data_IF_372893685509
#
_entry.id   IF_372893685509
#
_cell.length_a   1.000
_cell.length_b   1.000
_cell.length_c   1.000
_cell.angle_alpha   90.00
_cell.angle_beta   90.00
_cell.angle_gamma   90.00
#
_symmetry.space_group_name_H-M   'P 1'
#
loop_
_entity.id
_entity.type
_entity.pdbx_description
1 polymer ?
#
# COMPACT_ATOMS: atom_id res chain seq x y z
N UNK A 1 -7.57 7.08 9.19
CA UNK A 1 -8.21 6.54 7.90
C UNK A 1 -7.21 5.92 7.22
N UNK A 2 -7.39 4.75 6.64
CA UNK A 2 -6.01 4.12 5.61
C UNK A 2 -6.93 3.17 4.71
N UNK A 3 -6.99 3.54 3.49
CA UNK A 3 -7.31 2.82 2.53
C UNK A 3 -6.36 2.10 1.47
N UNK A 4 -6.01 0.92 1.82
CA UNK A 4 -5.01 0.04 0.88
C UNK A 4 -5.25 -0.94 0.25
N UNK A 5 -4.22 -1.36 -0.59
CA UNK A 5 -4.33 -2.90 -1.87
C UNK A 5 -3.23 -3.35 -1.33
N UNK A 6 -3.76 -5.05 -1.02
CA UNK A 6 -3.48 -5.89 -0.59
C UNK A 6 -2.37 -6.32 -1.86
N UNK A 7 -1.35 -7.10 -1.71
CA UNK A 7 -0.34 -7.41 -2.47
C UNK A 7 -0.93 -8.58 -2.46
N UNK A 8 -0.70 -9.70 -3.46
CA UNK A 8 -1.30 -10.95 -3.59
C UNK A 8 -0.38 -11.68 -4.52
N UNK A 9 -0.75 -13.06 -4.30
CA UNK A 9 0.14 -13.97 -5.48
C UNK A 9 1.41 -14.18 -4.82
N UNK A 10 2.57 -14.43 -5.60
CA UNK A 10 3.74 -15.05 -5.10
C UNK A 10 4.74 -13.97 -4.70
N UNK A 11 4.56 -12.28 -4.73
CA UNK A 11 4.94 -11.56 -4.02
C UNK A 11 4.62 -11.29 -2.94
N UNK A 12 3.20 -11.22 -3.07
CA UNK A 12 2.30 -11.33 -1.17
C UNK A 12 3.21 -12.60 -0.42
N UNK A 13 3.28 -13.72 -0.89
CA UNK A 13 3.80 -14.99 0.06
C UNK A 13 5.36 -14.15 0.14
N UNK A 14 6.26 -14.08 -0.58
CA UNK A 14 7.79 -13.62 -0.33
C UNK A 14 7.42 -12.35 0.41
N UNK A 15 6.61 -11.35 0.83
CA UNK A 15 6.39 -10.18 1.60
C UNK A 15 6.13 -11.06 3.15
N UNK A 16 5.18 -11.95 3.37
CA UNK A 16 4.68 -12.21 4.53
C UNK A 16 6.32 -12.87 4.78
N UNK A 17 7.01 -13.75 3.90
CA UNK A 17 8.16 -14.61 4.95
C UNK A 17 9.36 -14.13 5.19
N UNK A 18 9.16 -12.71 4.05
CA UNK A 18 10.30 -11.92 4.71
C UNK A 18 9.33 -11.16 5.65
N UNK A 19 8.54 -10.47 6.05
CA UNK A 19 8.09 -9.91 7.65
C UNK A 19 7.88 -10.60 8.68
N UNK A 20 7.99 -12.27 8.56
CA UNK A 20 8.44 -13.44 9.76
C UNK A 20 9.71 -13.51 9.66
N UNK A 21 10.40 -13.20 8.70
CA UNK A 21 12.09 -13.49 9.08
C UNK A 21 12.54 -12.08 9.65
N UNK A 22 11.86 -11.04 9.45
CA UNK A 22 12.71 -9.89 10.14
C UNK A 22 11.79 -9.17 11.37
N UNK A 23 10.89 -10.49 11.84
CA UNK A 23 10.35 -10.41 13.10
C UNK A 23 8.95 -9.01 13.35
N UNK A 24 8.84 -8.60 11.94
CA UNK A 24 7.83 -7.73 11.85
C UNK A 24 6.28 -8.69 12.51
N UNK A 25 5.77 -8.26 13.21
CA UNK A 25 4.51 -8.65 14.36
C UNK A 25 3.15 -8.16 13.05
N UNK A 26 2.42 -7.83 12.31
CA UNK A 26 1.51 -7.24 11.86
C UNK A 26 0.34 -8.25 11.45
N UNK A 27 -1.05 -8.22 11.90
CA UNK A 27 -1.59 -8.79 11.24
C UNK A 27 -1.40 -9.08 9.56
N UNK A 28 -1.71 -10.92 9.61
CA UNK A 28 -1.40 -11.32 8.08
C UNK A 28 -1.99 -10.30 6.55
N UNK A 29 -2.96 -9.88 6.97
CA UNK A 29 -3.76 -9.01 6.33
C UNK A 29 -2.90 -7.87 5.65
N UNK A 30 -2.34 -7.09 7.00
CA UNK A 30 -1.28 -5.76 6.71
C UNK A 30 0.05 -6.31 6.29
N UNK A 31 0.51 -7.58 6.64
CA UNK A 31 2.08 -7.51 6.00
C UNK A 31 2.14 -6.85 4.81
N UNK A 32 1.43 -7.03 3.70
CA UNK A 32 2.00 -6.70 2.25
C UNK A 32 0.78 -5.62 1.73
N UNK A 33 0.74 -4.30 1.64
CA UNK A 33 0.32 -3.93 1.12
C UNK A 33 0.74 -2.29 0.34
N UNK A 34 0.45 -1.60 -0.44
CA UNK A 34 0.44 -0.65 -0.91
C UNK A 34 -0.50 0.16 -0.59
N UNK A 35 -0.21 1.09 0.59
CA UNK A 35 -0.94 2.19 0.95
C UNK A 35 -1.45 3.37 -0.18
N UNK A 36 -2.97 3.52 -0.53
CA UNK A 36 -3.24 4.50 -1.50
C UNK A 36 -4.00 6.14 -0.83
N UNK A 37 -4.45 5.98 0.69
CA UNK A 37 -4.68 7.38 1.29
C UNK A 37 -4.33 6.88 2.38
N UNK A 38 -4.19 7.73 3.32
CA UNK A 38 -3.96 7.90 4.75
C UNK A 38 -3.99 9.41 5.32
N UNK A 39 -5.45 9.45 6.05
CA UNK A 39 -5.58 10.57 6.89
C UNK A 39 -6.18 10.33 8.00
N UNK A 40 -5.79 11.81 9.21
CA UNK A 40 -6.54 11.73 10.53
C UNK A 40 -7.97 11.22 10.32
N UNK A 41 -8.87 10.52 11.13
CA UNK A 41 -9.81 9.74 11.25
C UNK A 41 -10.53 10.33 11.73
N UNK A 42 -11.60 11.60 11.08
CA UNK A 42 -12.78 12.15 11.58
C UNK A 42 -13.75 11.52 11.37
N UNK A 43 -14.91 12.10 12.16
CA UNK A 43 -16.76 12.18 11.73
C UNK A 43 -16.93 11.93 10.55
N UNK A 44 -16.41 13.10 9.58
CA UNK A 44 -16.62 13.44 8.03
C UNK A 44 -16.29 12.24 7.38
N UNK A 45 -14.62 12.22 7.49
CA UNK A 45 -14.15 10.91 6.56
C UNK A 45 -14.66 9.85 6.92
N UNK A 46 -14.75 9.28 7.88
CA UNK A 46 -15.85 7.68 8.45
C UNK A 46 -17.26 7.43 7.33
N UNK A 47 -17.95 8.64 7.54
CA UNK A 47 -18.96 8.91 6.48
C UNK A 47 -18.04 8.84 5.08
N UNK A 48 -17.72 9.98 4.41
CA UNK A 48 -17.07 10.04 3.14
C UNK A 48 -17.15 9.12 2.43
N UNK A 49 -15.88 8.11 3.11
CA UNK A 49 -15.72 6.73 2.04
C UNK A 49 -16.75 5.79 1.76
N UNK A 50 -17.74 5.87 2.59
CA UNK A 50 -19.03 4.82 1.84
C UNK A 50 -20.09 5.82 0.74
N UNK A 51 -19.38 6.66 0.50
CA UNK A 51 -20.11 7.30 -0.24
C UNK A 51 -20.02 6.87 -1.74
N UNK A 52 -21.10 7.05 -2.63
CA UNK A 52 -21.49 6.54 -4.11
C UNK A 52 -20.34 7.44 -4.92
N UNK A 53 -19.85 8.77 -4.63
CA UNK A 53 -19.20 9.74 -4.88
C UNK A 53 -17.68 8.81 -5.31
N UNK A 54 -17.12 8.55 -4.08
CA UNK A 54 -15.82 7.72 -3.75
C UNK A 54 -16.59 6.25 -4.70
N UNK A 55 -16.71 5.69 -4.45
CA UNK A 55 -17.09 4.26 -5.04
C UNK A 55 -17.19 4.13 -6.56
N UNK A 56 -17.99 5.52 -7.09
CA UNK A 56 -17.93 5.92 -8.81
C UNK A 56 -16.43 6.26 -9.12
N UNK A 57 -15.92 7.11 -8.59
CA UNK A 57 -14.60 7.70 -9.07
C UNK A 57 -13.63 6.83 -8.60
N UNK A 58 -13.90 5.68 -7.76
CA UNK A 58 -12.68 4.54 -7.85
C UNK A 58 -12.55 3.33 -9.10
N UNK A 59 -14.02 3.07 -9.63
CA UNK A 59 -14.17 1.78 -10.16
C UNK A 59 -14.32 2.60 -11.51
N UNK A 60 -14.49 4.24 -12.01
CA UNK A 60 -14.03 4.63 -13.13
C UNK A 60 -12.62 4.75 -13.88
N UNK A 61 -11.95 4.10 -12.22
CA UNK A 61 -10.10 4.47 -12.74
C UNK A 61 -9.91 2.55 -12.79
N UNK A 62 -10.60 2.24 -12.07
CA UNK A 62 -10.45 0.70 -12.45
C UNK A 62 -9.47 0.07 -11.85
N UNK A 63 -8.93 -1.37 -12.01
CA UNK A 63 -8.54 -2.36 -11.33
C UNK A 63 -6.93 -1.99 -11.63
N UNK A 64 -5.56 -2.36 -11.14
CA UNK A 64 -4.65 -1.69 -10.97
C UNK A 64 -4.12 -3.06 -11.31
N UNK A 65 -2.90 -3.55 -12.67
CA UNK A 65 -2.21 -4.31 -12.96
C UNK A 65 -0.73 -3.36 -12.50
N UNK A 66 -0.52 -4.46 -11.63
CA UNK A 66 0.83 -3.54 -11.17
C UNK A 66 2.60 -4.71 -10.85
N UNK A 67 3.50 -3.89 -11.19
CA UNK A 67 4.62 -4.58 -10.83
C UNK A 67 5.72 -3.90 -10.13
N UNK A 68 6.19 -4.97 -9.21
CA UNK A 68 7.01 -3.83 -7.79
C UNK A 68 8.35 -4.22 -8.90
N UNK A 69 9.44 -3.24 -8.58
CA UNK A 69 10.52 -2.97 -9.00
C UNK A 69 11.78 -3.59 -7.89
N UNK A 70 13.09 -3.49 -7.82
CA UNK A 70 13.75 -3.24 -6.69
C UNK A 70 13.68 -2.75 -5.50
N UNK A 71 14.61 -3.49 -4.37
CA UNK A 71 14.38 -2.08 -3.44
C UNK A 71 15.02 -0.97 -3.19
N UNK A 72 14.44 0.22 -2.89
CA UNK A 72 14.39 1.51 -2.62
C UNK A 72 14.88 1.76 -1.51
N UNK A 73 14.65 2.95 -0.76
CA UNK A 73 15.01 3.84 0.46
C UNK A 73 14.55 4.88 0.46
N UNK A 74 13.83 5.38 1.22
CA UNK A 74 13.48 7.18 1.76
C UNK A 74 14.18 8.20 2.31
N UNK A 75 15.34 7.48 2.29
CA UNK A 75 16.63 8.19 3.21
C UNK A 75 17.11 9.04 2.44
N UNK A 76 17.89 10.03 3.00
CA UNK A 76 17.54 10.66 4.74
C UNK A 76 15.90 10.88 5.29
N UNK A 77 15.19 10.86 4.62
CA UNK A 77 14.13 11.61 4.83
C UNK A 77 13.27 10.63 5.94
N UNK A 78 12.98 9.63 5.56
CA UNK A 78 12.55 8.52 6.29
C UNK A 78 12.93 7.24 6.08
N UNK A 79 13.19 6.48 7.63
CA UNK A 79 14.34 5.34 7.69
C UNK A 79 13.30 4.20 7.18
N UNK A 80 12.84 4.14 5.95
CA UNK A 80 11.51 3.07 5.24
C UNK A 80 12.44 2.95 3.97
N UNK A 81 13.04 1.17 3.79
CA UNK A 81 13.33 0.79 3.08
C UNK A 81 11.76 -0.07 2.13
N UNK A 82 11.90 0.10 1.26
CA UNK A 82 10.70 -0.34 0.40
C UNK A 82 11.16 -0.95 -0.86
N UNK A 83 9.68 -1.51 -1.42
CA UNK A 83 9.91 -1.83 -3.05
C UNK A 83 9.25 -0.70 -4.21
N UNK A 84 9.62 0.09 -4.89
CA UNK A 84 9.06 0.39 -5.75
C UNK A 84 8.00 -0.03 -6.63
N UNK A 85 6.94 0.35 -7.25
CA UNK A 85 6.29 -0.04 -8.25
C UNK A 85 6.36 0.69 -9.74
N UNK A 86 6.76 -0.51 -10.54
CA UNK A 86 7.50 0.14 -11.68
C UNK A 86 6.33 0.05 -12.88
N UNK A 87 5.36 -0.80 -13.01
CA UNK A 87 4.26 -0.87 -13.75
C UNK A 87 2.72 -0.36 -12.63
N UNK A 88 1.73 0.28 -13.39
CA UNK A 88 0.63 0.48 -12.59
C UNK A 88 0.71 2.07 -11.68
N UNK A 89 2.24 2.41 -11.29
CA UNK A 89 2.30 3.74 -10.61
C UNK A 89 1.26 4.77 -10.90
N UNK A 90 1.20 5.16 -11.99
CA UNK A 90 0.35 6.46 -12.57
C UNK A 90 -1.16 5.82 -12.21
N UNK A 91 -1.56 4.73 -12.59
CA UNK A 91 -3.18 4.11 -12.06
C UNK A 91 -3.28 4.39 -10.31
N UNK A 92 -2.36 3.90 -9.39
CA UNK A 92 -1.98 4.16 -7.65
C UNK A 92 -2.07 5.70 -7.95
N UNK A 93 -1.54 6.26 -8.28
CA UNK A 93 -1.88 7.97 -8.17
C UNK A 93 -2.72 8.58 -8.97
N UNK A 94 -3.83 8.15 -9.54
CA UNK A 94 -5.35 8.64 -9.92
C UNK A 94 -6.11 7.77 -8.87
N UNK A 95 -5.39 6.86 -8.37
CA UNK A 95 -6.63 6.43 -6.97
C UNK A 95 -6.32 7.17 -6.01
N UNK A 96 -5.18 7.22 -5.23
CA UNK A 96 -4.79 8.33 -4.08
C UNK A 96 -5.75 9.85 -5.27
N UNK A 97 -5.69 10.24 -6.08
CA UNK A 97 -6.40 11.44 -6.66
C UNK A 97 -7.95 11.71 -6.41
N UNK A 98 -8.20 10.44 -6.53
CA UNK A 98 -9.78 10.40 -6.04
C UNK A 98 -10.08 10.19 -4.81
N UNK A 99 -8.82 9.74 -3.67
CA UNK A 99 -9.46 9.61 -2.58
C UNK A 99 -9.26 11.15 -1.64
N UNK A 100 -8.13 11.86 -2.56
CA UNK A 100 -7.95 13.06 -1.59
C UNK A 100 -9.04 14.03 -1.85
N UNK A 101 -9.51 14.10 -3.09
CA UNK A 101 -10.94 14.93 -4.00
C UNK A 101 -12.16 14.27 -2.84
N UNK A 102 -12.55 13.33 -2.37
CA UNK A 102 -13.55 12.65 -1.86
C UNK A 102 -13.40 12.93 -0.25
N UNK A 103 -12.17 12.79 -0.11
CA UNK A 103 -12.21 12.14 1.83
C UNK A 103 -11.08 13.43 2.49
N UNK A 104 -10.52 14.03 1.74
CA UNK A 104 -9.67 15.30 2.41
C UNK A 104 -8.20 15.23 2.06
N UNK A 105 -7.68 15.92 2.44
CA UNK A 105 -6.17 16.03 2.75
C UNK A 105 -5.29 15.15 3.04
N UNK A 106 -4.13 14.35 2.29
CA UNK A 106 -3.21 13.71 2.45
C UNK A 106 -2.43 13.72 3.62
N UNK A 107 -2.07 12.35 4.68
CA UNK A 107 -1.77 13.08 5.81
C UNK A 107 0.18 13.36 5.63
N UNK A 108 0.25 13.43 4.43
CA UNK A 108 2.01 13.56 4.42
C UNK A 108 2.06 14.56 3.63
N UNK A 109 3.27 15.04 4.14
CA UNK A 109 3.98 16.82 3.62
C UNK A 109 4.46 16.33 2.51
N UNK A 110 4.68 15.21 2.05
CA UNK A 110 5.36 14.65 1.18
C UNK A 110 4.82 14.22 -0.20
N UNK A 111 5.04 14.11 -1.68
CA UNK A 111 4.78 13.58 -2.49
C UNK A 111 3.97 12.31 -2.48
N UNK A 112 2.83 12.04 -3.05
CA UNK A 112 2.73 10.49 -2.72
C UNK A 112 3.50 9.75 -3.88
N UNK A 113 3.80 8.81 -3.06
CA UNK A 113 4.72 7.83 -3.85
C UNK A 113 4.05 6.21 -3.78
N UNK A 114 3.89 5.68 -4.79
CA UNK A 114 2.84 3.89 -4.23
C UNK A 114 4.44 3.22 -4.10
N UNK A 115 3.91 2.43 -3.01
CA UNK A 115 5.43 1.74 -2.90
C UNK A 115 4.70 0.50 -1.43
N UNK A 116 5.66 -0.40 -1.84
CA UNK A 116 5.27 -1.71 -0.92
C UNK A 116 6.39 -1.62 0.53
N UNK A 117 6.35 -1.40 1.39
CA UNK A 117 7.09 -1.01 2.62
C UNK A 117 7.40 -2.33 3.15
N UNK A 118 8.95 -2.71 3.32
CA UNK A 118 10.01 -3.90 3.72
C UNK A 118 9.97 -3.70 5.05
N UNK A 119 10.38 -2.71 5.32
CA UNK A 119 10.70 -2.40 7.27
C UNK A 119 11.18 -0.82 7.14
N UNK A 120 11.27 -0.86 8.70
CA UNK A 120 11.47 0.53 8.81
C UNK A 120 12.67 0.31 10.01
N UNK A 121 13.99 1.21 10.03
CA UNK A 121 15.16 1.28 10.59
C UNK A 121 15.71 -0.26 10.40
N UNK A 122 16.08 -0.50 9.09
CA UNK A 122 16.56 -2.09 9.32
C UNK A 122 17.73 -1.72 9.22
N UNK A 123 18.50 -3.02 9.75
CA UNK A 123 19.77 -3.22 10.34
C UNK A 123 20.41 -3.64 8.77
N UNK A 124 21.83 -3.17 8.17
CA UNK A 124 22.24 -2.95 7.46
C UNK A 124 22.52 -4.86 6.75
N UNK A 125 22.26 -5.78 7.58
CA UNK A 125 22.02 -7.42 7.23
C UNK A 125 21.20 -7.45 6.67
N UNK A 126 19.88 -6.90 7.01
CA UNK A 126 18.44 -6.86 6.42
C UNK A 126 18.44 -5.98 5.40
N UNK A 127 18.87 -4.91 5.11
CA UNK A 127 18.96 -4.39 3.78
C UNK A 127 20.05 -5.32 2.51
N UNK A 128 20.84 -5.75 2.97
CA UNK A 128 21.54 -6.58 1.70
C UNK A 128 20.60 -7.90 1.78
N UNK A 129 20.18 -8.70 2.90
CA UNK A 129 19.03 -9.78 2.42
C UNK A 129 17.60 -9.20 1.63
N UNK A 130 17.44 -7.97 1.90
CA UNK A 130 16.25 -7.54 1.22
C UNK A 130 16.65 -7.70 -0.49
N UNK A 131 17.95 -6.93 -0.99
CA UNK A 131 18.06 -6.72 -1.69
C UNK A 131 18.55 -7.94 -2.66
N UNK A 132 18.93 -9.08 -2.21
CA UNK A 132 18.81 -10.26 -2.47
C UNK A 132 17.82 -10.95 -2.56
N UNK A 133 16.64 -11.02 -2.51
CA UNK A 133 15.42 -11.44 -2.36
C UNK A 133 14.73 -11.05 -3.28
N UNK A 134 14.91 -9.54 -3.38
CA UNK A 134 14.17 -8.83 -4.51
C UNK A 134 14.33 -8.48 -5.37
N UNK A 135 15.53 -7.82 -5.76
CA UNK A 135 15.96 -7.21 -6.76
C UNK A 135 15.96 -8.02 -8.06
N UNK A 136 16.22 -9.18 -8.17
CA UNK A 136 16.25 -9.89 -9.18
C UNK A 136 14.99 -11.35 -9.74
N UNK A 137 14.01 -10.54 -8.77
CA UNK A 137 12.70 -11.51 -9.19
C UNK A 137 12.62 -11.70 -10.78
N UNK A 138 11.95 -12.71 -10.87
CA UNK A 138 11.19 -12.71 -12.31
C UNK A 138 9.93 -12.21 -12.49
N UNK A 139 9.52 -11.47 -13.42
CA UNK A 139 8.63 -10.61 -13.98
C UNK A 139 6.96 -11.20 -13.18
N UNK A 140 6.69 -12.29 -13.68
CA UNK A 140 5.19 -13.25 -12.71
C UNK A 140 5.64 -13.18 -11.32
N UNK A 141 6.87 -13.22 -10.83
CA UNK A 141 6.66 -13.04 -9.56
C UNK A 141 6.69 -11.53 -8.35
N UNK A 142 6.55 -11.20 -9.16
CA UNK A 142 6.87 -9.21 -9.53
C UNK A 142 5.43 -8.74 -9.21
N UNK A 143 4.82 -9.07 -10.35
CA UNK A 143 3.34 -8.70 -10.78
C UNK A 143 2.09 -9.12 -9.65
N UNK A 144 1.00 -8.36 -9.84
CA UNK A 144 -0.10 -8.41 -8.95
C UNK A 144 -1.21 -7.26 -9.44
N UNK A 145 -2.44 -7.92 -9.29
CA UNK A 145 -3.41 -7.43 -9.53
C UNK A 145 -4.44 -6.84 -8.20
N UNK A 146 -4.96 -5.46 -8.19
CA UNK A 146 -5.60 -4.94 -7.69
C UNK A 146 -6.82 -4.71 -8.14
N UNK A 147 -8.23 -4.94 -7.68
CA UNK A 147 -9.37 -4.57 -7.59
C UNK A 147 -10.24 -4.51 -6.13
N UNK A 148 -9.77 -4.33 -5.46
CA UNK A 148 -10.30 -3.97 -4.29
C UNK A 148 -9.39 -3.04 -3.16
N UNK A 149 -9.77 -1.94 -2.90
CA UNK A 149 -9.41 -1.10 -1.93
C UNK A 149 -10.05 -1.44 -0.27
N UNK A 150 -9.20 -1.90 0.65
CA UNK A 150 -9.53 -1.87 2.16
C UNK A 150 -9.69 -1.03 2.67
N UNK A 151 -10.35 -0.53 3.60
CA UNK A 151 -10.92 0.55 4.45
C UNK A 151 -10.33 -0.28 5.87
N UNK A 152 -9.64 0.92 6.44
CA UNK A 152 -9.23 0.84 8.01
C UNK A 152 -8.82 2.03 8.87
N UNK A 153 -9.31 1.39 10.06
CA UNK A 153 -8.98 2.35 10.97
C UNK A 153 -8.17 1.98 12.43
N UNK A 154 -7.16 3.03 12.26
CA UNK A 154 -5.83 3.12 13.21
C UNK A 154 -6.20 4.10 14.72
N UNK A 155 -6.30 2.70 15.28
CA UNK A 155 -6.41 3.94 16.89
C UNK A 155 -4.98 4.44 17.73
N UNK A 156 -3.68 4.04 16.78
CA UNK A 156 -2.68 4.07 17.43
C UNK A 156 -1.97 2.97 18.03
N UNK A 157 -3.16 1.54 18.23
CA UNK A 157 -2.37 0.16 18.81
C UNK A 157 -2.93 -0.57 17.72
N UNK A 158 -4.24 -0.65 17.26
CA UNK A 158 -4.80 -1.94 16.47
C UNK A 158 -5.18 -1.06 15.48
N UNK A 159 -5.35 -2.18 14.48
CA UNK A 159 -6.34 -1.78 12.87
C UNK A 159 -7.43 -2.29 13.06
N UNK A 160 -8.36 -1.52 12.68
CA UNK A 160 -9.43 -2.01 12.84
C UNK A 160 -10.06 -2.17 10.99
N UNK A 161 -10.48 -2.91 10.62
CA UNK A 161 -11.08 -3.46 9.50
C UNK A 161 -12.91 -2.76 9.45
N UNK A 162 -12.73 -1.33 8.28
CA UNK A 162 -14.37 -0.94 8.16
C UNK A 162 -15.12 -1.64 7.34
N UNK A 163 -14.37 -2.08 6.03
CA UNK A 163 -14.60 -2.33 4.80
C UNK A 163 -13.88 -2.53 3.65
N UNK A 164 -14.75 -2.55 2.52
CA UNK A 164 -13.51 -2.46 1.17
C UNK A 164 -14.54 -1.94 -0.12
N UNK A 165 -13.74 -1.00 -0.82
CA UNK A 165 -14.63 -0.67 -1.88
C UNK A 165 -13.57 -1.41 -3.25
N UNK A 166 -14.59 -1.57 -4.32
CA UNK A 166 -14.42 -2.22 -5.46
C UNK A 166 -13.89 -1.33 -6.36
N UNK A 167 -13.07 -1.94 -7.11
CA UNK A 167 -12.27 -0.87 -8.51
C UNK A 167 -12.95 -1.57 -9.67
N UNK A 168 -13.77 -2.76 -9.70
CA UNK A 168 -14.43 -3.24 -11.16
C UNK A 168 -15.91 -2.16 -11.19
N UNK A 169 -16.19 -2.14 -12.50
CA UNK A 169 -17.15 -1.43 -12.83
C UNK A 169 -18.37 -2.31 -12.54
#
# INVERSE_FOLDING_TARGET
>A
LSLIAHVNGPLGQRLVDWKKRTGMTLPTDLSNHVTVYVSELTEQNENDWRSDALAHSLAAIGTVQACAGGVCTFRPNSEVEYLDIILGADTFAELHGACVQELGQWASPFPYVPHITLGRSLAPDQVRQAHRIFDDLPEQERSFTVDTLHVYAYDGADWEPLGALSLKS
#
